data_IF_404449015673
#
_entry.id   IF_404449015673
#
_cell.length_a   1.000
_cell.length_b   1.000
_cell.length_c   1.000
_cell.angle_alpha   90.00
_cell.angle_beta   90.00
_cell.angle_gamma   90.00
#
_symmetry.space_group_name_H-M   'P 1'
#
loop_
_entity.id
_entity.type
_entity.pdbx_description
1 polymer ?
#
# COMPACT_ATOMS: atom_id res chain seq x y z
N UNK A 1 15.57 -13.66 19.95
CA UNK A 1 16.08 -13.30 18.58
C UNK A 1 17.43 -14.02 18.55
N UNK A 2 17.90 -15.02 17.64
CA UNK A 2 19.05 -15.34 16.85
C UNK A 2 19.94 -14.07 17.01
N UNK A 3 21.36 -14.48 17.15
CA UNK A 3 22.60 -13.28 16.89
C UNK A 3 22.55 -12.91 15.73
N UNK A 4 22.37 -13.62 14.90
CA UNK A 4 22.98 -13.57 13.31
C UNK A 4 21.62 -12.65 12.44
N UNK A 5 20.64 -12.06 12.97
CA UNK A 5 19.85 -11.99 12.48
C UNK A 5 19.35 -10.01 12.82
N UNK A 6 19.75 -9.41 14.29
CA UNK A 6 20.06 -8.24 14.58
C UNK A 6 20.84 -7.65 13.29
N UNK A 7 20.57 -6.08 12.95
CA UNK A 7 21.48 -5.69 12.42
C UNK A 7 22.41 -5.02 13.52
N UNK A 8 23.65 -5.34 13.19
CA UNK A 8 25.24 -4.51 13.83
C UNK A 8 25.62 -3.35 13.22
N UNK A 9 25.66 -2.41 14.05
CA UNK A 9 26.18 -1.43 13.69
C UNK A 9 27.55 -0.98 14.55
N UNK A 10 28.66 -0.84 13.91
CA UNK A 10 30.16 -0.84 15.02
C UNK A 10 30.05 -1.55 15.68
N UNK A 11 29.90 -2.98 15.68
CA UNK A 11 29.80 -3.79 16.44
C UNK A 11 29.14 -3.76 17.82
N UNK A 12 28.04 -2.70 17.57
CA UNK A 12 27.04 -2.84 18.32
C UNK A 12 25.63 -3.30 17.69
N UNK A 13 25.16 -4.35 18.29
CA UNK A 13 23.78 -5.31 18.01
C UNK A 13 22.42 -3.99 18.24
N UNK A 14 21.86 -3.55 16.90
CA UNK A 14 21.05 -3.06 17.24
C UNK A 14 19.43 -4.09 17.26
N UNK A 15 18.14 -2.79 18.06
CA UNK A 15 16.80 -3.73 18.60
C UNK A 15 16.35 -4.25 17.54
N UNK A 16 16.44 -3.67 16.41
CA UNK A 16 15.53 -4.23 14.95
C UNK A 16 15.95 -4.95 14.07
N UNK A 17 15.37 -5.65 13.70
CA UNK A 17 15.67 -6.54 12.76
C UNK A 17 16.26 -6.53 11.41
N UNK A 18 16.88 -6.66 10.50
CA UNK A 18 17.04 -6.07 9.47
C UNK A 18 16.04 -5.71 8.10
N UNK A 19 14.86 -6.76 8.14
CA UNK A 19 13.63 -6.75 7.36
C UNK A 19 12.95 -5.31 8.02
N UNK A 20 13.12 -4.96 9.42
CA UNK A 20 12.38 -4.02 9.75
C UNK A 20 12.93 -2.41 9.56
N UNK A 21 14.08 -2.46 9.38
CA UNK A 21 14.97 -1.37 8.38
C UNK A 21 14.49 -1.55 7.00
N UNK A 22 14.42 -2.61 6.70
CA UNK A 22 14.00 -2.42 5.26
C UNK A 22 12.17 -1.77 4.81
N UNK A 23 11.14 -2.23 6.27
CA UNK A 23 10.13 -1.83 6.27
C UNK A 23 10.00 -0.18 6.32
N UNK A 24 10.61 0.24 7.11
CA UNK A 24 10.40 1.83 7.77
C UNK A 24 11.26 2.95 6.53
N UNK A 25 12.19 2.10 5.38
CA UNK A 25 12.88 2.62 4.66
C UNK A 25 11.71 2.84 3.50
N UNK A 26 10.72 1.64 2.78
CA UNK A 26 9.87 1.34 2.43
C UNK A 26 9.02 2.16 2.68
N UNK A 27 8.25 2.44 3.96
CA UNK A 27 7.14 3.64 4.39
C UNK A 27 7.55 4.55 4.03
N UNK A 28 8.44 5.36 4.50
CA UNK A 28 9.18 6.70 4.05
C UNK A 28 9.13 6.62 2.76
N UNK A 29 9.47 5.92 1.71
CA UNK A 29 9.53 5.95 0.26
C UNK A 29 8.40 5.82 -0.33
N UNK A 30 7.50 5.24 -0.14
CA UNK A 30 6.03 4.61 0.11
C UNK A 30 5.14 6.08 0.02
N UNK A 31 5.56 6.84 1.36
CA UNK A 31 5.03 8.24 2.11
C UNK A 31 4.97 9.33 0.91
N UNK A 32 6.46 9.28 0.69
CA UNK A 32 7.16 10.19 -0.38
C UNK A 32 6.23 9.99 -1.67
N UNK A 33 6.14 8.91 -2.07
CA UNK A 33 5.39 8.79 -3.70
C UNK A 33 4.02 9.24 -3.71
N UNK A 34 3.25 8.97 -1.86
CA UNK A 34 1.86 9.29 -2.25
C UNK A 34 1.67 11.17 -2.03
N UNK A 35 2.60 11.36 -1.28
CA UNK A 35 2.47 12.76 -1.15
C UNK A 35 2.93 13.74 -2.22
N UNK A 36 3.73 12.95 -3.48
CA UNK A 36 4.07 14.18 -4.48
C UNK A 36 2.56 13.41 -5.90
N UNK A 37 2.30 12.57 -5.67
CA UNK A 37 1.03 11.71 -6.84
C UNK A 37 0.19 11.76 -6.27
N UNK A 38 -0.60 11.33 -4.86
CA UNK A 38 -1.64 10.78 -4.22
C UNK A 38 -2.64 11.91 -3.94
N UNK A 39 -3.82 11.84 -4.02
CA UNK A 39 -4.74 12.97 -3.84
C UNK A 39 -5.68 12.19 -3.18
N UNK A 40 -7.21 12.90 -3.03
CA UNK A 40 -8.13 12.56 -1.96
C UNK A 40 -8.92 12.08 -3.32
N UNK A 41 -10.07 10.77 -2.75
CA UNK A 41 -10.88 10.24 -4.05
C UNK A 41 -12.21 9.73 -2.76
N UNK A 42 -12.39 10.59 -1.93
CA UNK A 42 -13.29 10.14 -1.05
C UNK A 42 -12.85 8.99 -0.05
N UNK A 43 -12.61 8.02 -0.77
CA UNK A 43 -12.53 6.08 -0.15
C UNK A 43 -11.10 6.25 -0.17
N UNK A 44 -10.74 5.38 0.82
CA UNK A 44 -9.58 4.85 0.82
C UNK A 44 -8.72 4.30 -0.32
N UNK A 45 -9.78 3.30 -0.85
CA UNK A 45 -9.38 2.73 -2.15
C UNK A 45 -9.62 3.67 -2.85
N UNK A 46 -9.81 4.48 -3.60
CA UNK A 46 -9.85 5.04 -4.65
C UNK A 46 -8.85 6.15 -4.06
N UNK A 47 -8.21 6.48 -3.13
CA UNK A 47 -7.34 7.60 -2.57
C UNK A 47 -6.51 6.73 -3.22
N UNK A 48 -6.10 5.80 -2.64
CA UNK A 48 -4.97 4.79 -2.84
C UNK A 48 -5.19 4.44 -4.54
N UNK A 49 -5.50 4.28 -5.17
CA UNK A 49 -5.75 3.96 -7.02
C UNK A 49 -5.50 5.69 -7.43
N UNK A 50 -5.51 6.77 -6.79
CA UNK A 50 -5.10 7.85 -7.34
C UNK A 50 -3.96 7.90 -7.58
N UNK A 51 -2.58 7.23 -7.52
CA UNK A 51 -1.78 6.68 -7.66
C UNK A 51 -1.40 6.78 -8.99
N UNK A 52 -1.99 6.01 -9.74
CA UNK A 52 -1.81 5.12 -10.95
C UNK A 52 -3.28 6.61 -12.49
N UNK A 53 -2.20 5.98 -13.43
CA UNK A 53 -2.53 7.29 -14.51
C UNK A 53 -4.37 6.85 -14.54
N UNK A 54 -5.32 8.17 -14.81
CA UNK A 54 -6.75 7.56 -14.92
C UNK A 54 -6.75 6.78 -16.48
N UNK A 55 -6.05 6.96 -17.28
CA UNK A 55 -6.38 6.21 -18.52
C UNK A 55 -5.94 4.35 -18.54
N UNK A 56 -5.57 3.80 -17.55
CA UNK A 56 -5.33 2.57 -17.05
C UNK A 56 -6.32 2.27 -15.99
N UNK A 57 -7.11 3.25 -15.27
CA UNK A 57 -8.36 2.95 -14.55
C UNK A 57 -9.82 3.31 -14.93
N UNK A 58 -9.66 3.69 -16.38
CA UNK A 58 -10.91 3.99 -16.76
C UNK A 58 -11.64 2.69 -16.89
N UNK A 59 -10.94 1.65 -17.43
CA UNK A 59 -11.40 0.16 -17.73
C UNK A 59 -12.37 -0.49 -16.34
N UNK A 60 -11.84 0.06 -15.60
CA UNK A 60 -11.62 -0.69 -13.54
C UNK A 60 -12.78 0.10 -13.30
N UNK A 61 -13.12 1.32 -13.23
CA UNK A 61 -14.24 1.90 -12.90
C UNK A 61 -15.60 1.65 -13.74
N UNK A 62 -15.57 1.61 -14.94
CA UNK A 62 -15.97 1.37 -15.90
C UNK A 62 -17.13 -0.14 -15.09
N UNK A 63 -16.12 -0.83 -14.94
CA UNK A 63 -16.37 -2.53 -14.59
C UNK A 63 -16.90 -2.39 -13.15
N UNK A 64 -16.60 -1.75 -12.76
CA UNK A 64 -16.69 -1.40 -11.25
C UNK A 64 -15.94 -2.48 -10.15
N UNK A 65 -14.68 -2.69 -11.03
CA UNK A 65 -13.73 -3.71 -10.49
C UNK A 65 -12.49 -2.79 -9.90
N UNK A 66 -12.79 -1.51 -9.45
CA UNK A 66 -12.05 -0.71 -8.21
C UNK A 66 -11.34 -1.54 -7.06
N UNK A 67 -12.94 -2.70 -6.52
CA UNK A 67 -11.79 -2.92 -5.04
C UNK A 67 -11.11 -4.28 -5.78
N UNK A 68 -11.43 -5.07 -6.55
CA UNK A 68 -10.44 -6.02 -7.11
C UNK A 68 -8.90 -5.12 -7.92
N UNK A 69 -9.09 -4.27 -8.39
CA UNK A 69 -8.01 -4.08 -8.12
C UNK A 69 -7.29 -3.68 -7.19
N UNK A 70 -7.73 -2.50 -6.16
CA UNK A 70 -7.14 -2.16 -4.85
C UNK A 70 -6.74 -3.66 -4.12
N UNK A 71 -7.41 -4.55 -4.16
CA UNK A 71 -7.24 -5.73 -3.53
C UNK A 71 -5.64 -6.28 -3.58
N UNK A 72 -5.37 -6.72 -5.15
CA UNK A 72 -4.45 -7.02 -6.20
C UNK A 72 -3.09 -6.04 -5.69
N UNK A 73 -3.53 -4.61 -6.04
CA UNK A 73 -2.06 -3.82 -5.67
C UNK A 73 -1.62 -4.14 -4.50
N UNK A 74 -2.52 -4.56 -3.45
CA UNK A 74 -2.05 -4.04 -2.06
C UNK A 74 -1.20 -5.84 -2.08
N UNK A 75 -2.13 -7.14 -2.62
CA UNK A 75 -1.38 -8.19 -2.23
C UNK A 75 0.18 -8.06 -3.20
N UNK A 76 0.15 -7.78 -4.28
CA UNK A 76 1.52 -7.55 -4.95
C UNK A 76 2.20 -7.11 -4.16
N UNK A 77 2.61 -6.24 -3.92
CA UNK A 77 3.27 -5.46 -2.71
C UNK A 77 3.76 -6.48 -1.29
N UNK A 78 2.73 -7.22 -0.74
CA UNK A 78 2.89 -7.99 -0.12
C UNK A 78 3.86 -9.20 -0.35
N UNK A 79 3.77 -9.78 -1.87
CA UNK A 79 3.96 -10.79 -2.02
C UNK A 79 5.57 -11.26 -1.69
N UNK A 80 6.22 -10.32 -2.02
CA UNK A 80 7.77 -10.89 -1.55
C UNK A 80 8.26 -10.92 0.13
N UNK A 81 7.38 -10.87 0.69
CA UNK A 81 7.70 -10.54 1.91
C UNK A 81 6.90 -12.11 2.49
N UNK A 82 5.31 -12.30 1.84
CA UNK A 82 5.28 -13.58 2.16
C UNK A 82 6.34 -14.54 1.88
N UNK A 83 6.88 -14.44 0.07
CA UNK A 83 6.99 -15.54 -0.46
C UNK A 83 8.67 -16.06 0.59
N UNK A 84 9.33 -15.30 0.71
CA UNK A 84 10.27 -14.81 1.55
C UNK A 84 10.37 -15.14 2.81
N UNK A 85 8.94 -15.45 3.39
CA UNK A 85 8.97 -15.42 4.70
C UNK A 85 8.02 -17.17 5.05
N UNK A 86 7.45 -17.45 3.70
CA UNK A 86 6.69 -18.83 3.80
C UNK A 86 7.64 -19.90 3.23
N UNK A 87 8.70 -19.88 2.19
CA UNK A 87 9.82 -20.40 2.06
C UNK A 87 10.67 -20.94 3.23
N UNK A 88 11.33 -19.86 3.87
CA UNK A 88 11.68 -19.70 5.21
C UNK A 88 11.14 -20.79 5.84
N UNK A 89 9.80 -20.73 6.35
CA UNK A 89 9.04 -21.85 7.17
C UNK A 89 9.03 -23.25 6.47
N UNK A 90 9.16 -23.55 5.24
CA UNK A 90 8.70 -24.76 4.76
C UNK A 90 10.18 -25.68 4.69
N UNK A 91 11.30 -24.86 3.99
CA UNK A 91 12.49 -25.53 3.82
C UNK A 91 13.75 -24.56 4.63
N UNK A 92 15.10 -25.62 4.10
CA UNK A 92 15.85 -25.32 4.71
C UNK A 92 16.54 -24.07 4.54
N UNK A 93 16.36 -23.15 3.77
CA UNK A 93 16.55 -22.18 3.24
C UNK A 93 16.47 -20.97 4.28
N UNK A 94 17.38 -19.97 4.31
CA UNK A 94 17.65 -19.32 5.37
C UNK A 94 17.79 -17.50 4.63
N UNK A 95 16.64 -16.64 4.85
CA UNK A 95 16.81 -15.36 4.26
C UNK A 95 17.63 -14.49 5.07
N UNK A 96 19.34 -14.19 3.93
CA UNK A 96 19.91 -13.34 4.15
C UNK A 96 19.99 -11.99 4.54
N UNK A 97 21.06 -10.92 4.95
CA UNK A 97 20.80 -9.94 5.59
C UNK A 97 20.48 -8.83 4.15
N UNK A 98 20.61 -9.40 3.07
CA UNK A 98 20.28 -8.56 1.59
C UNK A 98 18.67 -8.51 1.08
N UNK A 99 18.66 -9.95 1.27
CA UNK A 99 17.23 -10.45 1.04
C UNK A 99 15.87 -10.28 2.16
N UNK A 100 16.39 -10.23 3.29
CA UNK A 100 15.09 -9.84 4.38
C UNK A 100 15.04 -8.20 4.28
N UNK A 101 16.08 -7.64 4.01
CA UNK A 101 15.50 -5.91 3.85
C UNK A 101 14.61 -5.38 2.53
N UNK A 102 15.25 -6.65 1.72
CA UNK A 102 14.62 -6.00 0.30
C UNK A 102 12.88 -6.27 0.61
N UNK A 103 12.63 -7.62 0.95
CA UNK A 103 11.25 -8.37 0.81
C UNK A 103 10.22 -7.50 1.49
N UNK A 104 11.38 -6.50 3.24
CA UNK A 104 10.11 -5.53 3.66
C UNK A 104 10.24 -4.49 3.14
N UNK A 105 11.00 -3.74 2.02
CA UNK A 105 10.77 -2.86 1.73
C UNK A 105 9.60 -2.71 0.66
N UNK A 106 9.34 -3.58 0.02
CA UNK A 106 8.36 -3.64 -1.23
C UNK A 106 7.08 -3.69 -0.38
N UNK A 107 6.61 -4.53 0.66
CA UNK A 107 5.96 -4.59 2.01
C UNK A 107 5.05 -2.91 2.35
N UNK A 108 6.89 -2.13 2.72
CA UNK A 108 6.45 -1.20 3.59
C UNK A 108 5.86 -0.54 2.62
N UNK A 109 6.52 -0.03 1.03
CA UNK A 109 6.16 0.68 0.26
C UNK A 109 4.50 0.94 0.08
N UNK A 110 3.86 -0.12 -0.39
CA UNK A 110 2.58 -0.54 0.09
C UNK A 110 1.83 0.11 1.59
N UNK A 111 2.52 -0.16 2.47
CA UNK A 111 2.03 0.46 3.74
C UNK A 111 1.83 1.70 4.02
N UNK A 112 3.05 2.67 3.25
CA UNK A 112 3.12 3.87 3.17
C UNK A 112 2.18 4.38 2.66
N UNK A 113 2.01 4.01 1.52
CA UNK A 113 0.79 4.16 0.37
C UNK A 113 -0.39 4.33 1.36
N UNK A 114 -0.93 3.42 1.91
CA UNK A 114 -1.82 2.54 2.34
C UNK A 114 -2.01 4.12 3.48
N UNK A 115 -1.18 4.03 4.57
CA UNK A 115 -1.61 4.74 5.42
C UNK A 115 -1.84 6.58 4.72
N UNK A 116 -0.77 7.03 3.96
CA UNK A 116 -0.90 8.24 3.36
C UNK A 116 -2.43 8.45 2.80
N UNK A 117 -2.86 7.61 1.98
CA UNK A 117 -4.22 7.62 1.49
C UNK A 117 -5.23 7.01 2.49
N UNK A 118 -4.95 6.78 3.69
CA UNK A 118 -6.04 6.51 4.46
C UNK A 118 -5.89 8.36 5.31
N UNK A 119 -4.92 8.76 5.57
CA UNK A 119 -5.07 9.97 6.48
C UNK A 119 -5.69 11.14 5.31
N UNK A 120 -5.28 10.49 3.97
CA UNK A 120 -5.97 11.74 3.22
C UNK A 120 -6.98 11.53 2.35
N UNK A 121 -7.95 10.37 2.81
CA UNK A 121 -9.35 10.09 1.95
C UNK A 121 -10.12 10.73 3.19
N UNK A 122 -10.67 11.93 2.68
CA UNK A 122 -11.56 12.86 3.89
C UNK A 122 -12.86 13.05 2.71
N UNK A 123 -13.68 12.69 3.09
CA UNK A 123 -15.05 13.60 2.97
C UNK A 123 -15.22 14.99 2.54
N UNK A 124 -15.16 15.50 4.03
CA UNK A 124 -15.45 16.44 4.44
C UNK A 124 -14.65 17.94 3.43
N UNK A 125 -13.97 17.52 2.45
CA UNK A 125 -13.29 18.16 1.35
C UNK A 125 -14.28 18.71 -0.20
N UNK A 126 -15.15 17.39 0.01
CA UNK A 126 -16.13 17.31 -1.25
C UNK A 126 -17.86 17.97 -0.66
N UNK A 127 -18.27 18.71 -1.82
CA UNK A 127 -19.25 19.57 -1.19
C UNK A 127 -20.47 18.45 -1.11
N UNK A 128 -20.49 16.83 -2.19
CA UNK A 128 -21.26 16.16 -2.20
C UNK A 128 -20.59 14.63 -3.10
N UNK A 129 -21.20 13.83 -2.76
CA UNK A 129 -20.22 12.27 -2.76
C UNK A 129 -20.44 12.47 -4.54
N UNK A 130 -20.93 13.16 -5.24
CA UNK A 130 -21.01 13.37 -6.72
C UNK A 130 -19.89 14.23 -7.43
N UNK A 131 -19.25 14.89 -6.52
CA UNK A 131 -18.10 15.99 -7.07
C UNK A 131 -17.20 15.47 -6.92
N UNK A 132 -16.36 13.99 -6.75
CA UNK A 132 -15.49 13.63 -6.44
C UNK A 132 -15.25 13.72 -8.08
N UNK A 133 -13.79 14.04 -8.27
CA UNK A 133 -13.18 13.56 -9.62
C UNK A 133 -12.55 12.16 -9.34
N UNK A 134 -13.25 10.90 -10.30
CA UNK A 134 -13.02 9.87 -10.64
C UNK A 134 -12.77 9.36 -11.96
N UNK A 135 -12.24 8.61 -12.58
CA UNK A 135 -11.66 8.30 -13.98
C UNK A 135 -12.84 7.75 -14.70
N UNK A 136 -12.86 7.89 -15.83
CA UNK A 136 -13.84 8.33 -17.10
C UNK A 136 -14.95 9.32 -16.66
N UNK A 137 -15.03 10.14 -15.59
CA UNK A 137 -16.18 10.75 -15.32
C UNK A 137 -17.16 10.11 -14.56
N UNK A 138 -16.53 8.89 -14.02
CA UNK A 138 -17.62 8.26 -12.65
C UNK A 138 -18.28 8.90 -11.80
N UNK A 139 -19.23 8.81 -10.85
CA UNK A 139 -19.39 9.48 -9.74
C UNK A 139 -20.54 8.75 -8.88
N UNK A 140 -20.02 9.07 -7.80
CA UNK A 140 -20.60 8.13 -6.62
C UNK A 140 -21.98 9.24 -6.77
N UNK A 141 -23.00 8.00 -6.38
CA UNK A 141 -24.48 8.04 -6.60
C UNK A 141 -24.90 7.59 -4.57
N UNK A 142 -25.29 8.15 -3.69
CA UNK A 142 -25.82 7.95 -2.85
C UNK A 142 -27.17 7.16 -2.96
N UNK A 143 -27.65 6.06 -2.49
CA UNK A 143 -28.59 5.49 -2.53
C UNK A 143 -29.50 6.14 -1.88
N UNK A 144 -30.81 6.95 -2.22
CA UNK A 144 -31.59 7.67 -1.65
C UNK A 144 -32.42 7.00 -0.54
N UNK A 145 -32.67 7.04 0.19
CA UNK A 145 -33.54 6.36 1.18
C UNK A 145 -35.05 5.95 0.88
N UNK A 146 -35.25 5.21 -0.54
CA UNK A 146 -36.67 5.62 -0.47
C UNK A 146 -36.90 3.99 -0.79
N UNK A 147 -37.73 3.55 0.04
CA UNK A 147 -37.91 1.82 -0.04
C UNK A 147 -37.48 1.31 1.47
N UNK A 148 -38.23 1.84 2.43
CA UNK A 148 -38.48 1.04 3.86
C UNK A 148 -40.09 1.71 3.90
#
# INVERSE_FOLDING_TARGET
>A
MKHERSWEINGNQMPVCTRDVGMFFGIAVGGLIFSRRGYNRWTVKDTCLSLFPDNWLDGIYRKNYRTYAWLITGTIFCLPLIFDGFTQLLTSYESNNLTRPLTGIAFGIGFGILVGAAYSARPKFFKSASSVSLPNGSKFELKSKEEE
#
